data_IF_132580689681
#
_entry.id   IF_132580689681
#
_cell.length_a   1.000
_cell.length_b   1.000
_cell.length_c   1.000
_cell.angle_alpha   90.00
_cell.angle_beta   90.00
_cell.angle_gamma   90.00
#
_symmetry.space_group_name_H-M   'P 1'
#
loop_
_entity.id
_entity.type
_entity.pdbx_description
1 polymer ?
#
# COMPACT_ATOMS: atom_id res chain seq x y z
N UNK A 1 27.02 -10.50 3.85
CA UNK A 1 26.10 -9.85 3.05
C UNK A 1 26.16 -8.48 2.49
N UNK A 2 25.84 -7.60 1.62
CA UNK A 2 25.91 -6.55 0.96
C UNK A 2 24.75 -5.88 1.33
N UNK A 3 25.29 -4.47 2.27
CA UNK A 3 24.09 -3.55 2.69
C UNK A 3 23.02 -3.28 1.82
N UNK A 4 23.90 -2.92 0.49
CA UNK A 4 23.59 -2.00 -0.27
C UNK A 4 22.44 -2.84 -1.33
N UNK A 5 22.56 -4.28 -1.30
CA UNK A 5 21.24 -4.96 -1.91
C UNK A 5 19.72 -4.39 -0.86
N UNK A 6 19.67 -4.10 0.34
CA UNK A 6 18.69 -4.00 1.19
C UNK A 6 18.38 -2.32 1.16
N UNK A 7 19.28 -1.67 0.85
CA UNK A 7 18.78 -0.06 1.31
C UNK A 7 17.67 0.37 0.58
N UNK A 8 17.13 -0.01 -0.62
CA UNK A 8 16.11 0.32 -1.24
C UNK A 8 14.71 -0.66 -0.26
N UNK A 9 14.87 -1.16 0.40
CA UNK A 9 13.53 -2.27 0.73
C UNK A 9 12.61 -1.95 1.94
N UNK A 10 13.51 -0.69 2.35
CA UNK A 10 12.53 0.33 3.57
C UNK A 10 12.29 1.90 2.97
N UNK A 11 12.09 1.46 1.66
CA UNK A 11 12.11 2.45 1.28
C UNK A 11 9.90 2.99 0.82
N UNK A 12 9.53 3.60 1.15
CA UNK A 12 8.47 3.94 0.71
C UNK A 12 8.05 3.90 -0.92
N UNK A 13 7.05 3.63 -1.38
CA UNK A 13 6.59 3.59 -2.90
C UNK A 13 6.35 5.03 -3.52
N UNK A 14 6.98 5.10 -4.60
CA UNK A 14 6.16 6.36 -5.64
C UNK A 14 4.92 6.43 -5.98
N UNK A 15 4.27 7.07 -5.87
CA UNK A 15 3.05 7.06 -6.08
C UNK A 15 3.02 6.37 -7.31
N UNK A 16 3.61 6.47 -8.38
CA UNK A 16 3.24 5.46 -9.81
C UNK A 16 3.22 3.81 -9.38
N UNK A 17 4.50 3.48 -8.71
CA UNK A 17 4.63 2.31 -8.10
C UNK A 17 3.35 1.70 -7.10
N UNK A 18 2.72 2.97 -6.29
CA UNK A 18 1.60 2.68 -5.52
C UNK A 18 0.65 1.93 -6.37
N UNK A 19 -0.03 2.91 -7.45
CA UNK A 19 -0.90 2.75 -8.33
C UNK A 19 -0.93 1.45 -9.09
N UNK A 20 0.32 1.32 -9.60
CA UNK A 20 0.58 0.03 -10.41
C UNK A 20 0.59 -1.15 -9.64
N UNK A 21 0.53 -1.18 -7.97
CA UNK A 21 0.41 -1.81 -7.08
C UNK A 21 -1.13 -2.37 -6.98
N UNK A 22 -1.56 -1.51 -6.91
CA UNK A 22 -3.68 -1.21 -6.59
C UNK A 22 -4.05 -2.33 -7.92
N UNK A 23 -3.54 -1.52 -8.96
CA UNK A 23 -4.28 -2.10 -10.03
C UNK A 23 -3.70 -3.53 -10.52
N UNK A 24 -2.60 -4.13 -10.21
CA UNK A 24 -2.43 -5.57 -10.13
C UNK A 24 -2.91 -6.34 -9.02
N UNK A 25 -3.68 -5.50 -8.17
CA UNK A 25 -3.75 -7.05 -6.87
C UNK A 25 -5.23 -7.72 -7.42
N UNK A 26 -5.16 -9.25 -6.41
CA UNK A 26 -6.01 -9.71 -7.61
C UNK A 26 -7.63 -9.54 -7.44
N UNK A 27 -8.30 -9.70 -7.86
CA UNK A 27 -9.79 -9.80 -8.03
C UNK A 27 -10.44 -11.52 -7.37
N UNK A 28 -11.66 -10.80 -6.89
CA UNK A 28 -12.80 -12.33 -6.05
C UNK A 28 -11.35 -12.69 -4.84
N UNK A 29 -10.73 -12.10 -4.40
CA UNK A 29 -10.38 -12.49 -2.98
C UNK A 29 -10.89 -12.03 -2.10
N UNK A 30 -11.32 -13.14 -0.90
CA UNK A 30 -11.67 -12.88 -0.10
C UNK A 30 -11.28 -11.81 1.03
N UNK A 31 -12.35 -10.88 1.57
CA UNK A 31 -12.08 -9.74 2.05
C UNK A 31 -11.54 -10.36 3.63
N UNK A 32 -10.99 -9.34 3.82
CA UNK A 32 -10.77 -9.55 5.45
C UNK A 32 -11.80 -8.59 6.35
N UNK A 33 -11.07 -9.24 7.48
CA UNK A 33 -12.40 -8.04 8.78
C UNK A 33 -13.38 -7.24 8.60
N UNK A 34 -12.25 -6.58 7.89
CA UNK A 34 -13.08 -4.88 7.26
C UNK A 34 -14.17 -5.17 6.22
N UNK A 35 -14.19 -5.84 5.31
CA UNK A 35 -15.33 -6.14 4.56
C UNK A 35 -14.68 -5.12 3.24
N UNK A 36 -13.59 -5.21 3.27
CA UNK A 36 -13.10 -4.17 2.20
C UNK A 36 -12.65 -5.29 0.94
N UNK A 37 -12.84 -4.99 -0.51
CA UNK A 37 -12.47 -5.84 -1.41
C UNK A 37 -11.76 -5.32 -2.25
N UNK A 38 -10.62 -6.13 -2.53
CA UNK A 38 -9.55 -5.22 -3.37
C UNK A 38 -10.03 -4.30 -5.07
N UNK A 39 -11.17 -4.71 -5.31
CA UNK A 39 -12.03 -3.97 -6.10
C UNK A 39 -12.50 -2.76 -5.71
N UNK A 40 -12.78 -2.81 -4.70
CA UNK A 40 -13.63 -1.42 -4.01
C UNK A 40 -11.96 -0.59 -3.70
N UNK A 41 -10.77 -1.22 -3.43
CA UNK A 41 -9.58 -0.24 -3.36
C UNK A 41 -9.01 0.30 -4.96
N UNK A 42 -9.17 -0.85 -6.10
CA UNK A 42 -8.88 -0.71 -7.21
C UNK A 42 -9.70 1.03 -7.57
N UNK A 43 -11.03 0.67 -7.48
CA UNK A 43 -11.84 2.03 -8.20
C UNK A 43 -11.93 2.94 -7.35
N UNK A 44 -10.91 3.42 -6.13
CA UNK A 44 -10.84 4.53 -5.54
C UNK A 44 -10.90 5.77 -6.79
N UNK A 45 -11.28 6.76 -5.92
CA UNK A 45 -10.83 7.99 -6.91
C UNK A 45 -9.46 8.48 -6.58
N UNK A 46 -8.91 9.36 -7.72
CA UNK A 46 -7.60 10.07 -7.07
C UNK A 46 -7.09 10.57 -5.88
N UNK A 47 -7.69 11.51 -5.18
CA UNK A 47 -8.33 12.09 -4.14
C UNK A 47 -8.26 11.03 -3.14
N UNK A 48 -8.73 9.48 -3.33
CA UNK A 48 -8.72 8.71 -2.10
C UNK A 48 -7.43 7.95 -2.25
N UNK A 49 -7.44 7.39 -3.09
CA UNK A 49 -6.03 6.62 -3.63
C UNK A 49 -4.79 7.62 -3.30
N UNK A 50 -4.70 9.10 -3.48
CA UNK A 50 -3.49 9.71 -3.07
C UNK A 50 -3.54 9.92 -1.10
N UNK A 51 -4.59 10.03 -0.46
CA UNK A 51 -4.50 9.76 1.17
C UNK A 51 -3.91 8.11 1.68
N UNK A 52 -4.78 7.30 0.80
CA UNK A 52 -4.19 5.88 1.08
C UNK A 52 -2.91 5.91 0.63
N UNK A 53 -1.90 5.78 -0.12
CA UNK A 53 -0.35 6.48 -0.50
C UNK A 53 0.22 6.86 0.73
N UNK A 54 -0.33 8.03 0.66
CA UNK A 54 0.18 9.00 1.94
C UNK A 54 -0.07 8.38 3.81
N UNK A 55 -0.96 7.99 3.72
CA UNK A 55 -0.92 7.22 5.33
C UNK A 55 -0.07 6.07 4.96
N UNK A 56 0.10 5.31 4.36
CA UNK A 56 0.77 4.05 3.77
C UNK A 56 2.71 4.59 4.24
N UNK A 57 2.64 5.41 3.17
CA UNK A 57 4.18 6.33 2.78
C UNK A 57 4.23 6.57 4.78
N UNK A 58 3.96 7.10 5.04
CA UNK A 58 4.09 7.63 6.67
C UNK A 58 4.10 6.46 7.72
N UNK A 59 3.60 5.01 7.54
CA UNK A 59 3.77 4.00 8.30
C UNK A 59 5.31 3.39 7.86
N UNK A 60 5.77 3.65 6.57
CA UNK A 60 7.16 3.59 6.12
C UNK A 60 8.07 4.24 7.08
N UNK A 61 8.11 5.18 6.86
CA UNK A 61 8.67 6.21 7.86
C UNK A 61 8.57 6.34 9.19
N UNK A 62 7.48 6.49 9.50
CA UNK A 62 7.58 5.86 10.96
C UNK A 62 7.93 4.43 11.53
N UNK A 63 8.05 4.15 10.70
CA UNK A 63 8.25 2.19 10.78
C UNK A 63 7.64 1.96 11.76
N UNK A 64 5.86 2.25 11.30
CA UNK A 64 4.97 1.80 12.71
C UNK A 64 4.05 1.27 11.69
N UNK A 65 3.07 0.37 12.33
CA UNK A 65 2.05 -0.69 12.03
C UNK A 65 1.12 -0.23 12.93
N UNK A 66 -0.12 0.46 12.47
CA UNK A 66 -1.16 0.55 13.57
C UNK A 66 -1.33 -0.85 14.15
N UNK A 67 -1.94 -1.02 15.27
CA UNK A 67 -1.75 -2.69 16.14
C UNK A 67 -3.78 -2.95 15.49
N UNK A 68 -4.34 -2.45 15.33
CA UNK A 68 -5.40 -2.51 14.81
C UNK A 68 -5.97 -2.95 13.37
N UNK A 69 -4.51 -3.26 12.92
CA UNK A 69 -4.49 -3.74 11.17
C UNK A 69 -4.57 -5.31 11.29
#
# INVERSE_FOLDING_TARGET
INEVWYGNIMQPPTLEEWIAVISHLPNDKTSGPSDIHNEMIKHLGPIVQSLLWKLITMCFNLNDIPSEW
#
